data_IF_199955906281
#
_entry.id   IF_199955906281
#
_cell.length_a   1.000
_cell.length_b   1.000
_cell.length_c   1.000
_cell.angle_alpha   90.00
_cell.angle_beta   90.00
_cell.angle_gamma   90.00
#
_symmetry.space_group_name_H-M   'P 1'
#
loop_
_entity.id
_entity.type
_entity.pdbx_description
1 polymer ?
#
# COMPACT_ATOMS: atom_id res chain seq x y z
N UNK A 1 -9.97 23.59 5.88
CA UNK A 1 -10.89 22.04 5.73
C UNK A 1 -10.18 21.32 5.40
N UNK A 2 -9.55 19.84 5.67
CA UNK A 2 -8.56 18.92 5.05
C UNK A 2 -10.00 18.20 4.58
N UNK A 3 -10.28 18.03 3.41
CA UNK A 3 -11.46 16.87 3.22
C UNK A 3 -10.12 15.90 2.88
N UNK A 4 -10.39 14.66 3.84
CA UNK A 4 -10.61 13.36 4.06
C UNK A 4 -11.31 12.63 3.14
N UNK A 5 -11.00 11.83 2.18
CA UNK A 5 -11.39 11.30 1.14
C UNK A 5 -11.96 9.99 1.78
N UNK A 6 -13.24 9.77 0.83
CA UNK A 6 -14.36 8.46 1.66
C UNK A 6 -13.36 6.91 0.73
N UNK A 7 -12.26 6.81 0.45
CA UNK A 7 -11.59 5.81 -0.46
C UNK A 7 -10.42 5.71 0.21
N UNK A 8 -9.82 4.30 0.31
CA UNK A 8 -8.83 3.91 1.21
C UNK A 8 -7.39 4.40 0.77
N UNK A 9 -6.83 4.48 -0.63
CA UNK A 9 -5.80 4.81 -1.51
C UNK A 9 -5.87 6.40 -0.75
N UNK A 10 -6.69 7.49 -1.20
CA UNK A 10 -6.57 8.93 -0.60
C UNK A 10 -6.64 8.76 0.25
N UNK A 11 -6.96 8.39 1.13
CA UNK A 11 -7.08 8.28 3.01
C UNK A 11 -5.37 8.08 3.40
N UNK A 12 -5.27 7.08 2.59
CA UNK A 12 -4.26 6.42 3.09
C UNK A 12 -2.79 7.93 3.06
N UNK A 13 -2.81 8.05 1.72
CA UNK A 13 -1.43 9.12 1.15
C UNK A 13 -1.87 10.52 1.87
N UNK A 14 -2.70 11.21 2.35
CA UNK A 14 -3.16 12.06 3.03
C UNK A 14 -2.49 12.18 4.52
N UNK A 15 -3.48 11.01 5.23
CA UNK A 15 -2.85 10.34 6.42
C UNK A 15 -1.09 10.44 6.71
N UNK A 16 -0.60 9.64 5.69
CA UNK A 16 1.05 9.63 5.75
C UNK A 16 1.97 10.77 5.24
N UNK A 17 1.45 11.40 4.34
CA UNK A 17 2.05 12.49 3.85
C UNK A 17 1.68 13.83 4.99
N UNK A 18 0.67 13.85 5.60
CA UNK A 18 -0.31 15.36 5.90
C UNK A 18 -0.65 16.31 5.06
N UNK A 19 -0.60 15.73 3.86
CA UNK A 19 -0.94 16.63 2.36
C UNK A 19 -2.88 16.06 2.25
N UNK A 20 -3.13 16.87 1.58
CA UNK A 20 -4.23 16.78 0.64
C UNK A 20 -4.02 15.85 -0.49
N UNK A 21 -5.03 14.67 -0.58
CA UNK A 21 -4.66 13.53 -1.50
C UNK A 21 -4.60 13.80 -3.29
N UNK A 22 -5.15 15.01 -3.11
CA UNK A 22 -5.38 15.29 -4.87
C UNK A 22 -4.04 15.84 -5.22
N UNK A 23 -3.21 16.68 -4.59
CA UNK A 23 -1.53 16.95 -4.19
C UNK A 23 -0.53 15.54 -4.49
N UNK A 24 -0.33 14.62 -4.12
CA UNK A 24 0.07 13.55 -3.94
C UNK A 24 0.16 12.87 -4.84
N UNK A 25 -1.04 12.54 -5.68
CA UNK A 25 -0.92 11.63 -7.04
C UNK A 25 -2.44 10.98 -7.39
N UNK A 26 -2.89 10.69 -6.23
CA UNK A 26 -3.61 9.85 -5.95
C UNK A 26 -5.45 10.88 -5.33
N UNK A 27 -5.95 10.30 -6.52
CA UNK A 27 -6.90 11.08 -6.26
C UNK A 27 -8.28 10.64 -6.39
N UNK A 28 -8.51 8.92 -5.95
CA UNK A 28 -9.84 7.89 -6.23
C UNK A 28 -9.32 6.83 -6.09
N UNK A 29 -9.65 5.70 -6.23
CA UNK A 29 -9.26 4.21 -6.36
C UNK A 29 -7.69 3.91 -7.09
N UNK A 30 -6.97 3.38 -6.83
CA UNK A 30 -5.67 2.87 -7.86
C UNK A 30 -6.07 1.51 -8.71
N UNK A 31 -5.99 1.80 -9.89
CA UNK A 31 -6.25 0.44 -11.18
C UNK A 31 -4.72 -0.04 -11.12
N UNK A 32 -4.93 -1.35 -11.16
CA UNK A 32 -3.73 -2.07 -11.63
C UNK A 32 -2.97 -1.89 -13.48
N UNK A 33 -1.88 -2.07 -13.23
CA UNK A 33 -1.18 -1.55 -14.26
C UNK A 33 -1.37 0.14 -14.96
N UNK A 34 -2.07 1.03 -13.89
CA UNK A 34 -1.87 2.18 -14.41
C UNK A 34 -0.44 3.23 -13.66
N UNK A 35 -0.82 4.41 -14.11
CA UNK A 35 0.10 5.34 -13.43
C UNK A 35 -0.53 5.93 -13.05
N UNK A 36 -0.70 5.18 -11.54
CA UNK A 36 -1.53 6.13 -10.28
C UNK A 36 -0.74 5.09 -9.02
N UNK A 37 -0.01 6.39 -8.47
CA UNK A 37 0.86 6.32 -7.07
C UNK A 37 1.31 7.38 -7.00
N UNK A 38 1.54 6.64 -5.26
CA UNK A 38 2.44 8.33 -4.50
C UNK A 38 3.22 8.66 -5.49
N UNK A 39 3.18 10.12 -5.35
CA UNK A 39 4.40 10.89 -5.94
C UNK A 39 5.57 10.85 -5.37
N UNK A 40 6.65 10.34 -6.54
CA UNK A 40 7.99 9.92 -5.85
C UNK A 40 8.46 10.53 -4.96
N UNK A 41 8.41 11.81 -4.86
CA UNK A 41 8.95 13.55 -4.23
C UNK A 41 7.76 13.68 -2.96
N UNK A 42 7.23 12.80 -2.69
CA UNK A 42 6.15 12.66 -1.83
C UNK A 42 7.15 11.91 -0.39
N UNK A 43 7.16 12.84 1.03
CA UNK A 43 7.69 12.10 2.26
C UNK A 43 6.81 11.75 2.92
N UNK A 44 6.58 10.61 3.75
CA UNK A 44 5.76 10.47 4.43
C UNK A 44 6.21 10.10 5.73
N UNK A 45 5.40 10.26 6.92
CA UNK A 45 5.58 10.39 8.13
C UNK A 45 6.80 9.26 8.23
N UNK A 46 7.04 8.52 7.94
CA UNK A 46 8.08 7.11 8.07
C UNK A 46 9.14 7.33 7.65
N UNK A 47 9.19 8.22 6.29
CA UNK A 47 10.19 8.72 6.11
C UNK A 47 10.93 10.15 6.84
N UNK A 48 10.36 10.61 7.23
CA UNK A 48 10.74 11.60 8.26
C UNK A 48 11.34 10.56 9.64
N UNK A 49 10.12 9.84 10.14
CA UNK A 49 10.94 9.04 11.36
C UNK A 49 12.27 8.51 11.24
N UNK A 50 12.46 7.83 10.11
CA UNK A 50 14.02 7.02 10.13
C UNK A 50 14.97 8.30 9.67
N UNK A 51 14.02 9.37 9.43
CA UNK A 51 15.57 10.36 9.28
C UNK A 51 16.02 11.10 10.59
N UNK A 52 15.35 10.11 11.56
CA UNK A 52 15.44 10.92 12.92
C UNK A 52 15.86 9.24 13.96
N UNK A 53 16.45 8.15 13.25
CA UNK A 53 16.82 7.28 14.05
C UNK A 53 15.76 6.13 14.28
N UNK A 54 14.40 6.25 13.95
CA UNK A 54 13.43 5.48 14.34
C UNK A 54 13.88 4.28 13.81
N UNK A 55 13.96 3.06 13.76
CA UNK A 55 13.18 1.72 13.17
C UNK A 55 11.56 1.55 12.79
N UNK A 56 11.48 1.80 11.43
CA UNK A 56 10.47 1.86 10.75
C UNK A 56 10.07 0.43 9.86
N UNK A 57 8.70 -0.10 10.19
CA UNK A 57 7.85 -0.87 10.09
C UNK A 57 6.32 -0.83 9.08
N UNK A 58 6.09 -1.58 8.24
CA UNK A 58 4.90 -1.46 8.06
C UNK A 58 4.25 -3.32 8.10
N UNK A 59 3.18 -3.22 8.15
CA UNK A 59 2.29 -4.69 8.42
C UNK A 59 0.98 -4.18 7.44
N UNK A 60 0.61 -5.06 6.75
CA UNK A 60 -0.82 -4.98 6.44
C UNK A 60 -1.09 -4.56 4.68
N UNK A 61 -2.13 -3.75 4.76
CA UNK A 61 -1.98 -3.39 3.48
C UNK A 61 -1.54 -1.69 3.02
N UNK A 62 -0.76 -1.36 2.40
CA UNK A 62 -0.44 -0.34 1.68
C UNK A 62 -1.33 0.60 0.66
N UNK A 63 -1.27 -0.11 -0.38
CA UNK A 63 -2.41 0.54 -1.87
C UNK A 63 -2.31 2.09 -1.78
N UNK A 64 -1.11 2.02 -2.29
CA UNK A 64 -0.31 3.48 -2.00
C UNK A 64 0.84 3.34 -4.06
N UNK A 65 0.03 2.39 -4.45
CA UNK A 65 0.74 2.06 -6.18
C UNK A 65 0.48 1.39 -6.77
N UNK A 66 0.11 1.12 -7.83
CA UNK A 66 -0.34 0.05 -8.86
C UNK A 66 0.05 -0.98 -8.59
N UNK A 67 0.98 -1.70 -8.99
CA UNK A 67 1.28 -2.83 -8.13
C UNK A 67 2.72 -3.05 -7.20
N UNK A 68 3.61 -4.22 -7.22
CA UNK A 68 4.84 -4.67 -6.51
C UNK A 68 5.71 -4.65 -7.36
N UNK A 69 5.12 -5.16 -8.52
CA UNK A 69 5.63 -5.40 -9.88
C UNK A 69 6.83 -4.01 -10.97
N UNK A 70 5.93 -2.85 -10.27
CA UNK A 70 6.25 -1.36 -10.54
C UNK A 70 7.55 -1.08 -9.80
N UNK A 71 8.78 -1.24 -10.42
CA UNK A 71 9.97 -0.66 -10.62
C UNK A 71 10.00 0.80 -10.85
N UNK A 72 9.01 1.35 -11.32
CA UNK A 72 8.42 3.07 -11.55
C UNK A 72 7.53 3.58 -11.02
N UNK A 73 7.18 2.94 -9.78
CA UNK A 73 6.36 3.47 -8.71
C UNK A 73 6.82 3.55 -7.47
N UNK A 74 6.79 4.42 -6.31
CA UNK A 74 7.44 4.05 -4.80
C UNK A 74 6.68 2.79 -4.89
N UNK A 75 7.80 1.76 -3.71
CA UNK A 75 7.44 0.64 -2.66
C UNK A 75 7.17 1.37 -1.55
N UNK A 76 7.29 0.21 -0.46
CA UNK A 76 7.03 0.45 1.23
C UNK A 76 8.20 1.02 1.24
N UNK A 77 9.68 0.48 1.02
CA UNK A 77 10.99 1.38 1.26
C UNK A 77 11.47 2.53 0.92
N UNK A 78 10.75 2.99 -0.55
CA UNK A 78 10.83 4.46 -0.66
C UNK A 78 9.84 5.23 -0.13
N UNK A 79 8.97 4.82 0.63
CA UNK A 79 8.08 5.50 1.40
C UNK A 79 8.59 5.63 3.04
N UNK A 80 9.96 5.09 3.18
CA UNK A 80 10.31 5.05 4.07
C UNK A 80 10.25 4.15 5.32
N UNK A 81 10.01 2.57 4.77
CA UNK A 81 9.73 1.90 5.80
C UNK A 81 10.92 0.53 5.76
N UNK A 82 11.72 0.28 6.37
CA UNK A 82 13.19 -0.38 6.66
C UNK A 82 12.06 -1.99 6.82
N UNK A 83 11.56 -2.17 7.33
CA UNK A 83 10.82 -3.86 7.34
C UNK A 83 9.01 -3.96 6.63
N UNK A 84 8.97 -4.23 5.68
CA UNK A 84 7.25 -4.66 5.16
C UNK A 84 6.96 -5.94 5.40
N UNK A 85 5.74 -5.97 5.54
CA UNK A 85 4.78 -6.90 5.34
C UNK A 85 3.90 -6.86 4.54
N UNK A 86 3.72 -6.27 3.39
CA UNK A 86 2.70 -5.80 2.95
C UNK A 86 1.82 -6.34 1.75
N UNK A 87 0.59 -6.02 1.63
CA UNK A 87 -0.22 -6.13 -0.07
C UNK A 87 -0.26 -5.17 -0.48
N UNK A 88 0.40 -4.89 -1.40
CA UNK A 88 0.55 -3.91 -2.76
C UNK A 88 -1.17 -3.56 -3.32
N UNK A 89 -1.86 -4.53 -3.13
CA UNK A 89 -3.18 -4.14 -3.91
C UNK A 89 -4.12 -3.73 -2.99
N UNK A 90 -5.38 -3.42 -4.04
CA UNK A 90 -6.11 -2.92 -3.17
C UNK A 90 -7.60 -3.99 -2.42
N UNK A 91 -7.22 -5.27 -2.58
CA UNK A 91 -7.31 -6.58 -2.35
C UNK A 91 -7.01 -7.80 -1.95
N UNK A 92 -7.20 -8.35 -1.64
CA UNK A 92 -6.00 -9.61 -0.93
C UNK A 92 -6.81 -10.87 -1.95
N UNK A 93 -6.11 -10.94 -2.95
CA UNK A 93 -6.53 -12.20 -3.48
C UNK A 93 -6.07 -13.49 -3.44
N UNK A 94 -6.96 -14.73 -3.47
CA UNK A 94 -6.34 -15.94 -3.22
C UNK A 94 -6.97 -16.60 -4.12
N UNK A 95 -6.18 -17.27 -4.71
CA UNK A 95 -6.49 -18.39 -6.11
C UNK A 95 -7.34 -19.55 -5.35
N UNK A 96 -7.22 -19.87 -4.38
CA UNK A 96 -7.95 -21.47 -3.96
C UNK A 96 -9.96 -20.65 -3.63
N UNK A 97 -9.45 -19.12 -2.99
CA UNK A 97 -10.89 -18.67 -2.54
C UNK A 97 -11.82 -18.03 -3.84
N UNK A 98 -10.98 -17.31 -4.61
CA UNK A 98 -11.20 -16.77 -6.01
C UNK A 98 -11.87 -17.25 -7.00
N UNK A 99 -11.79 -18.42 -7.16
CA UNK A 99 -12.51 -19.99 -7.66
C UNK A 99 -13.18 -20.35 -6.48
N UNK A 100 -13.41 -20.55 -5.42
CA UNK A 100 -14.58 -21.49 -4.38
C UNK A 100 -15.81 -20.96 -5.07
N UNK A 101 -16.17 -22.27 -5.14
CA UNK A 101 -18.24 -21.85 -5.21
C UNK A 101 -18.86 -21.60 -4.17
N UNK A 102 -18.23 -22.04 -2.58
CA UNK A 102 -18.26 -21.41 -1.54
C UNK A 102 -17.41 -20.91 -0.58
N UNK A 103 -17.14 -20.14 0.21
CA UNK A 103 -16.31 -19.43 0.84
C UNK A 103 -15.98 -20.30 2.11
N UNK A 104 -15.37 -21.05 2.52
CA UNK A 104 -14.99 -22.01 3.93
C UNK A 104 -14.65 -20.72 4.96
N UNK A 105 -16.04 -20.63 5.76
CA UNK A 105 -15.87 -20.17 7.01
C UNK A 105 -15.12 -20.56 7.81
N UNK A 106 -14.22 -22.04 8.13
CA UNK A 106 -13.40 -22.11 9.04
C UNK A 106 -11.90 -22.87 8.25
N UNK A 107 -11.31 -22.59 9.06
CA UNK A 107 -10.17 -23.18 8.25
C UNK A 107 -8.78 -22.06 8.28
N UNK A 108 -7.61 -21.85 7.81
CA UNK A 108 -6.37 -21.15 8.22
C UNK A 108 -6.17 -21.08 6.18
N UNK A 109 -6.85 -20.12 6.11
CA UNK A 109 -6.29 -19.29 4.73
C UNK A 109 -5.17 -18.45 4.95
N UNK A 110 -3.56 -19.04 3.72
CA UNK A 110 -2.81 -18.36 3.49
C UNK A 110 -3.21 -17.26 2.55
N UNK A 111 -3.71 -16.06 2.61
CA UNK A 111 -3.08 -14.98 1.49
C UNK A 111 -2.23 -14.90 1.00
N UNK A 112 -2.40 -14.58 -0.28
CA UNK A 112 -1.40 -14.66 -1.82
C UNK A 112 -1.16 -13.29 -1.53
N UNK A 113 0.23 -13.06 -2.25
CA UNK A 113 0.07 -11.74 -2.67
C UNK A 113 0.80 -10.92 -1.88
N UNK A 114 1.27 -11.12 -0.31
CA UNK A 114 1.69 -10.42 0.34
C UNK A 114 3.51 -10.58 -0.12
N UNK A 115 3.81 -9.49 0.45
CA UNK A 115 5.28 -9.35 -0.11
C UNK A 115 6.33 -8.99 1.51
N UNK A 116 7.47 -9.57 1.84
CA UNK A 116 7.95 -9.00 2.69
C UNK A 116 9.03 -8.66 1.94
N UNK A 117 9.34 -7.36 2.51
CA UNK A 117 10.70 -6.74 2.08
C UNK A 117 10.91 -6.34 0.58
N UNK A 118 9.38 -6.62 0.10
CA UNK A 118 9.31 -6.20 -1.44
C UNK A 118 9.16 -7.65 -2.03
N UNK A 119 9.79 -8.40 -1.46
CA UNK A 119 9.79 -10.09 -1.81
C UNK A 119 8.67 -10.98 -1.46
N UNK A 120 8.29 -11.42 -2.57
CA UNK A 120 7.45 -12.50 -2.38
C UNK A 120 7.20 -13.75 -0.75
N UNK A 121 6.51 -13.82 -0.94
CA UNK A 121 6.05 -14.62 0.83
C UNK A 121 5.44 -16.17 0.50
#
# INVERSE_FOLDING_TARGET
MSKFAPLSSPSRAGLLTGRMPFRTGIRSWIPSGKDVALGRNELTIANLLKAQGYDTAMMGKLHLNAGSDRTDQPQAQDMGFDYSLVNTAGFVTDATLDNAKERPRYGMVYPTGWLRNGQPT
#
